data_IF_679618979513
#
_entry.id   IF_679618979513
#
_cell.length_a   1.000
_cell.length_b   1.000
_cell.length_c   1.000
_cell.angle_alpha   90.00
_cell.angle_beta   90.00
_cell.angle_gamma   90.00
#
_symmetry.space_group_name_H-M   'P 1'
#
loop_
_entity.id
_entity.type
_entity.pdbx_description
1 polymer ?
#
# COMPACT_ATOMS: atom_id res chain seq x y z
N UNK A 1 -30.80 -6.73 -33.56
CA UNK A 1 -30.43 -8.21 -33.26
C UNK A 1 -28.92 -7.62 -32.49
N UNK A 2 -29.02 -7.53 -30.83
CA UNK A 2 -27.94 -7.14 -29.93
C UNK A 2 -27.60 -7.77 -29.47
N UNK A 3 -26.29 -8.62 -30.16
CA UNK A 3 -25.39 -9.50 -29.76
C UNK A 3 -24.63 -9.12 -28.39
N UNK A 4 -25.50 -9.42 -27.54
CA UNK A 4 -24.74 -9.50 -25.63
C UNK A 4 -23.64 -10.23 -25.51
N UNK A 5 -22.35 -10.22 -25.77
CA UNK A 5 -21.16 -10.48 -25.38
C UNK A 5 -21.15 -10.79 -24.04
N UNK A 6 -21.18 -12.00 -22.97
CA UNK A 6 -21.04 -12.07 -21.49
C UNK A 6 -19.83 -13.08 -21.55
N UNK A 7 -18.36 -12.15 -21.67
CA UNK A 7 -17.03 -12.53 -21.28
C UNK A 7 -17.34 -13.08 -19.65
N UNK A 8 -16.62 -14.41 -19.45
CA UNK A 8 -17.22 -14.74 -18.59
C UNK A 8 -15.41 -15.11 -17.74
N UNK A 9 -15.13 -14.31 -16.86
CA UNK A 9 -13.73 -14.31 -16.63
C UNK A 9 -13.48 -15.41 -15.43
N UNK A 10 -13.11 -16.44 -15.87
CA UNK A 10 -13.17 -17.89 -14.76
C UNK A 10 -12.02 -17.91 -14.24
N UNK A 11 -11.76 -16.94 -12.92
CA UNK A 11 -10.39 -16.99 -12.15
C UNK A 11 -10.11 -18.20 -10.94
N UNK A 12 -9.19 -18.57 -11.40
CA UNK A 12 -8.67 -19.86 -10.53
C UNK A 12 -8.21 -19.18 -9.58
N UNK A 13 -8.83 -19.01 -8.28
CA UNK A 13 -8.64 -18.43 -7.22
C UNK A 13 -7.52 -19.21 -6.77
N UNK A 14 -5.79 -19.69 -7.10
CA UNK A 14 -5.31 -20.04 -5.83
C UNK A 14 -5.05 -19.43 -4.32
N UNK A 15 -5.03 -20.29 -3.68
CA UNK A 15 -4.75 -19.85 -1.89
C UNK A 15 -3.23 -19.73 -1.86
N UNK A 16 -2.84 -18.91 -2.21
CA UNK A 16 -1.08 -18.41 -1.84
C UNK A 16 -1.12 -17.92 -0.35
N UNK A 17 -0.60 -19.51 0.24
CA UNK A 17 0.02 -19.35 1.69
C UNK A 17 1.46 -18.89 2.21
N UNK A 18 1.79 -17.45 2.43
CA UNK A 18 2.78 -17.01 2.99
C UNK A 18 2.87 -17.77 4.42
N UNK A 19 3.37 -18.75 4.06
CA UNK A 19 4.22 -19.46 5.37
C UNK A 19 5.66 -18.75 6.44
N UNK A 20 5.15 -18.09 7.12
CA UNK A 20 6.31 -17.22 7.82
C UNK A 20 6.41 -17.60 9.18
N UNK A 21 7.69 -17.45 9.69
CA UNK A 21 7.89 -17.30 11.01
C UNK A 21 8.94 -16.08 11.64
N UNK A 22 7.97 -15.81 12.85
CA UNK A 22 8.76 -14.57 13.01
C UNK A 22 8.55 -14.84 14.64
N UNK A 23 9.61 -14.62 15.25
CA UNK A 23 10.06 -14.28 16.74
C UNK A 23 11.19 -13.14 16.93
N UNK A 24 11.16 -12.65 18.44
CA UNK A 24 12.54 -11.96 18.80
C UNK A 24 13.13 -12.45 19.83
N UNK A 25 13.81 -12.16 20.20
CA UNK A 25 15.18 -13.22 21.40
C UNK A 25 15.67 -11.73 21.70
N UNK A 26 16.70 -12.05 22.60
CA UNK A 26 17.89 -11.46 23.56
C UNK A 26 19.25 -12.23 22.97
N UNK A 27 20.43 -11.48 22.43
CA UNK A 27 21.61 -12.31 22.26
C UNK A 27 22.31 -12.30 23.93
N UNK A 28 23.54 -13.42 23.68
CA UNK A 28 24.21 -12.86 25.28
C UNK A 28 24.55 -11.71 26.04
N UNK A 29 24.65 -10.34 24.95
CA UNK A 29 25.19 -9.09 24.90
C UNK A 29 24.00 -8.21 25.38
N UNK A 30 22.57 -8.72 25.42
CA UNK A 30 21.22 -8.18 25.64
C UNK A 30 20.99 -7.05 24.44
N UNK A 31 21.64 -7.92 23.39
CA UNK A 31 21.12 -6.92 21.89
C UNK A 31 19.98 -8.11 21.55
N UNK A 32 18.83 -7.04 20.71
CA UNK A 32 17.45 -7.61 20.29
C UNK A 32 17.89 -8.11 19.03
N UNK A 33 17.37 -8.99 18.81
CA UNK A 33 17.18 -10.07 17.56
C UNK A 33 15.78 -10.33 16.99
N UNK A 34 15.54 -10.46 15.77
CA UNK A 34 14.26 -10.82 15.35
C UNK A 34 14.92 -11.69 14.06
N UNK A 35 14.59 -12.79 13.80
CA UNK A 35 14.58 -13.76 13.37
C UNK A 35 12.79 -14.01 12.58
N UNK A 36 13.37 -14.11 11.09
CA UNK A 36 12.30 -14.73 10.40
C UNK A 36 12.34 -15.40 9.25
N UNK A 37 11.42 -16.39 8.82
CA UNK A 37 11.47 -16.79 7.31
C UNK A 37 10.46 -16.53 6.79
N UNK A 38 10.57 -15.82 5.40
CA UNK A 38 9.39 -16.09 4.21
C UNK A 38 9.29 -17.15 3.68
N UNK A 39 8.30 -17.32 3.36
CA UNK A 39 7.86 -18.90 1.77
C UNK A 39 6.73 -18.05 1.06
N UNK A 40 7.34 -18.39 0.14
CA UNK A 40 6.62 -17.92 -1.15
C UNK A 40 6.89 -18.79 -2.40
N UNK A 41 5.82 -18.93 -3.30
CA UNK A 41 5.99 -20.43 -4.59
C UNK A 41 7.09 -19.55 -5.53
N UNK A 42 6.72 -17.82 -5.63
CA UNK A 42 7.55 -17.47 -6.84
C UNK A 42 9.13 -17.10 -6.39
N UNK A 43 9.87 -17.44 -7.44
CA UNK A 43 11.23 -16.88 -6.77
C UNK A 43 11.39 -15.44 -7.07
N UNK A 44 12.42 -15.19 -6.88
CA UNK A 44 12.72 -13.06 -6.78
C UNK A 44 12.85 -12.98 -4.89
N UNK A 45 13.03 -11.85 -4.71
CA UNK A 45 13.24 -11.07 -3.56
C UNK A 45 14.14 -10.30 -3.54
N UNK A 46 14.26 -8.55 -3.46
CA UNK A 46 15.06 -7.89 -2.93
C UNK A 46 15.07 -7.24 -1.43
N UNK A 47 16.59 -6.81 -1.17
CA UNK A 47 16.75 -5.89 0.43
C UNK A 47 16.52 -4.78 -0.58
N UNK A 48 15.78 -3.67 -0.22
CA UNK A 48 15.89 -2.13 -0.33
C UNK A 48 16.49 -1.44 0.78
N UNK A 49 17.10 -0.47 1.00
CA UNK A 49 17.86 0.50 1.18
C UNK A 49 17.44 2.09 1.07
N UNK A 50 16.22 2.11 2.22
CA UNK A 50 15.71 3.65 1.73
C UNK A 50 16.27 4.70 2.64
N UNK A 51 16.88 5.64 2.02
CA UNK A 51 17.35 6.92 3.36
C UNK A 51 16.27 7.63 3.44
N UNK A 52 16.67 8.52 4.54
CA UNK A 52 15.30 9.35 4.95
C UNK A 52 15.05 10.65 4.30
N UNK A 53 14.02 10.96 3.92
CA UNK A 53 13.67 11.96 2.67
C UNK A 53 12.44 13.37 4.07
N UNK A 54 13.53 14.91 4.51
CA UNK A 54 12.66 15.48 5.16
C UNK A 54 12.44 14.65 6.24
N UNK A 55 11.00 14.61 6.95
CA UNK A 55 11.39 13.96 8.36
C UNK A 55 10.58 12.62 8.56
N UNK A 56 10.96 11.85 7.89
CA UNK A 56 11.05 10.49 7.75
C UNK A 56 12.24 9.49 8.20
N UNK A 57 12.35 8.36 8.78
CA UNK A 57 13.43 7.47 9.34
C UNK A 57 13.77 6.87 8.03
N UNK A 58 15.14 7.00 8.06
CA UNK A 58 15.80 5.72 7.62
C UNK A 58 15.66 4.33 7.08
N UNK A 59 15.06 3.15 6.68
CA UNK A 59 14.50 2.24 6.37
C UNK A 59 15.35 1.14 5.48
N UNK A 60 15.50 -0.19 6.14
CA UNK A 60 15.39 -1.45 5.15
C UNK A 60 14.44 -2.44 5.18
N UNK A 61 14.04 -2.87 4.35
CA UNK A 61 13.07 -3.15 3.93
C UNK A 61 13.36 -4.32 2.77
N UNK A 62 12.37 -5.92 3.11
CA UNK A 62 12.54 -6.82 2.06
C UNK A 62 11.14 -7.20 1.20
N UNK A 63 11.36 -7.16 -0.02
CA UNK A 63 9.71 -7.29 -1.03
C UNK A 63 9.89 -8.45 -1.66
N UNK A 64 9.17 -8.91 -2.50
CA UNK A 64 9.42 -9.36 -3.77
C UNK A 64 9.96 -9.60 -5.03
N UNK A 65 9.15 -8.39 -5.56
CA UNK A 65 9.19 -7.93 -6.57
C UNK A 65 9.03 -6.65 -6.58
N UNK A 66 7.89 -6.31 -6.11
CA UNK A 66 7.10 -4.59 -5.68
C UNK A 66 8.14 -3.87 -5.23
N UNK A 67 8.64 -3.03 -5.44
CA UNK A 67 9.45 -2.46 -3.87
C UNK A 67 8.50 -1.71 -3.23
N UNK A 68 7.37 -1.43 -3.64
CA UNK A 68 6.37 -0.78 -2.90
C UNK A 68 5.35 -1.60 -1.82
N UNK A 69 5.73 -3.17 -2.52
CA UNK A 69 4.83 -3.98 -1.76
C UNK A 69 6.02 -4.40 -0.89
N UNK A 70 6.57 -4.01 0.44
CA UNK A 70 7.57 -4.69 1.52
C UNK A 70 6.71 -5.75 2.85
N UNK A 71 7.50 -6.86 2.71
CA UNK A 71 6.51 -7.34 3.75
C UNK A 71 7.04 -7.64 5.20
N UNK A 72 8.32 -6.78 4.93
CA UNK A 72 9.70 -6.72 6.55
C UNK A 72 10.35 -5.82 6.18
N UNK A 73 10.74 -5.24 7.29
CA UNK A 73 11.97 -4.13 7.95
C UNK A 73 12.24 -3.77 8.82
N UNK A 74 12.77 -3.03 9.19
CA UNK A 74 13.77 -1.99 10.35
C UNK A 74 13.89 -0.53 9.83
N UNK A 75 13.60 0.31 11.03
CA UNK A 75 13.93 1.55 10.89
C UNK A 75 15.25 1.65 11.55
N UNK A 76 16.19 3.09 11.21
CA UNK A 76 17.26 3.68 12.07
C UNK A 76 16.73 3.93 13.51
N UNK A 77 15.59 3.73 14.17
CA UNK A 77 15.45 4.00 15.39
C UNK A 77 15.42 2.55 16.21
N UNK A 78 15.76 1.40 15.58
CA UNK A 78 15.59 0.31 15.74
C UNK A 78 14.08 -0.19 16.07
N UNK A 79 13.11 0.07 15.14
CA UNK A 79 12.02 0.07 14.80
C UNK A 79 11.90 -1.66 13.84
N UNK A 80 11.04 -2.86 14.12
CA UNK A 80 11.26 -3.34 13.38
C UNK A 80 9.70 -3.94 12.97
N UNK A 81 9.34 -4.32 11.95
CA UNK A 81 7.84 -4.68 11.65
C UNK A 81 7.59 -6.23 10.39
N UNK A 82 6.57 -6.73 10.90
CA UNK A 82 7.27 -8.11 9.62
C UNK A 82 5.29 -8.64 9.50
N UNK A 83 4.84 -9.09 8.24
CA UNK A 83 3.57 -9.25 8.07
C UNK A 83 3.81 -11.06 7.97
N UNK A 84 2.77 -11.78 8.53
CA UNK A 84 2.43 -13.24 7.83
C UNK A 84 0.39 -13.48 7.86
N UNK A 85 0.51 -14.17 6.87
CA UNK A 85 -1.08 -14.70 6.75
C UNK A 85 -1.43 -15.04 7.86
N UNK A 86 -2.95 -15.18 7.94
CA UNK A 86 -3.60 -15.76 9.02
C UNK A 86 -4.69 -16.12 8.32
N UNK A 87 -5.65 -17.02 8.76
CA UNK A 87 -7.36 -17.48 8.43
C UNK A 87 -7.61 -16.14 7.97
N UNK A 88 -8.99 -15.88 6.75
CA UNK A 88 -9.98 -14.75 6.61
C UNK A 88 -10.95 -14.89 7.81
N UNK A 89 -10.67 -13.57 8.02
CA UNK A 89 -12.23 -12.89 8.93
C UNK A 89 -12.88 -11.82 8.51
N UNK A 90 -13.83 -10.94 8.98
CA UNK A 90 -14.22 -9.88 8.63
C UNK A 90 -13.42 -8.67 9.44
N UNK A 91 -12.97 -7.37 8.83
CA UNK A 91 -12.10 -6.62 9.11
C UNK A 91 -12.92 -4.77 9.23
N UNK A 92 -12.22 -4.36 10.37
CA UNK A 92 -13.06 -3.25 10.43
C UNK A 92 -12.70 -1.87 9.61
N UNK A 93 -13.43 -2.01 8.14
CA UNK A 93 -13.12 -0.80 7.39
C UNK A 93 -14.14 0.37 7.42
N UNK A 94 -13.15 1.15 7.78
CA UNK A 94 -13.47 2.75 8.10
C UNK A 94 -13.74 3.23 6.47
N UNK A 95 -14.54 3.53 5.80
CA UNK A 95 -14.00 4.72 4.49
C UNK A 95 -14.01 6.44 4.62
N UNK A 96 -13.63 6.39 6.30
CA UNK A 96 -13.37 8.12 6.17
C UNK A 96 -12.32 8.21 6.48
N UNK A 97 -11.72 7.08 6.71
CA UNK A 97 -9.92 7.17 7.03
C UNK A 97 -9.02 6.61 5.75
N UNK A 98 -8.56 7.27 5.27
CA UNK A 98 -7.63 6.74 4.43
C UNK A 98 -7.00 5.35 4.12
N UNK A 99 -6.99 4.63 3.41
CA UNK A 99 -7.64 2.96 2.62
C UNK A 99 -5.86 2.55 2.15
N UNK A 100 -5.26 1.69 3.15
CA UNK A 100 -3.74 1.35 2.65
C UNK A 100 -3.64 -0.40 2.79
N UNK A 101 -3.30 -0.50 1.57
CA UNK A 101 -2.99 -2.06 1.56
C UNK A 101 -2.31 -2.45 2.90
N UNK A 102 -2.02 -3.52 3.20
CA UNK A 102 -1.52 -4.05 4.50
C UNK A 102 0.44 -4.08 4.35
N UNK A 103 0.83 -4.80 2.99
CA UNK A 103 1.70 -3.79 2.58
C UNK A 103 2.59 -2.74 2.73
N UNK A 104 1.46 -1.92 2.71
CA UNK A 104 1.97 0.12 2.66
C UNK A 104 2.13 0.02 4.38
N UNK A 105 1.28 -0.50 4.57
CA UNK A 105 1.47 -0.35 6.11
C UNK A 105 2.92 -0.34 6.77
N UNK A 106 3.82 -1.59 6.40
CA UNK A 106 4.68 -1.72 6.71
C UNK A 106 5.88 -0.82 6.52
N UNK A 107 5.94 -0.41 5.57
CA UNK A 107 6.80 0.95 4.89
C UNK A 107 6.16 2.14 5.90
N UNK A 108 5.04 2.29 6.08
CA UNK A 108 4.43 3.98 6.95
C UNK A 108 4.60 3.89 8.12
N UNK A 109 4.75 2.32 8.95
CA UNK A 109 5.31 2.79 10.33
C UNK A 109 7.25 2.68 10.40
N UNK A 110 7.76 2.26 9.64
CA UNK A 110 8.83 2.39 9.73
C UNK A 110 9.43 3.49 9.14
N UNK A 111 8.69 4.33 8.12
CA UNK A 111 9.18 5.78 8.01
C UNK A 111 8.93 6.81 8.75
N UNK A 112 7.78 6.78 9.85
CA UNK A 112 6.84 7.75 10.61
C UNK A 112 7.02 7.35 11.62
N UNK A 113 7.23 6.14 12.54
CA UNK A 113 7.35 5.19 13.90
C UNK A 113 8.68 5.39 14.39
N UNK A 114 9.11 5.56 15.53
CA UNK A 114 10.16 5.34 16.44
C UNK A 114 10.17 4.22 17.32
N UNK A 115 9.06 3.86 18.01
CA UNK A 115 8.30 3.01 18.89
C UNK A 115 7.31 2.55 18.85
N UNK A 116 6.81 1.16 19.33
CA UNK A 116 5.57 0.72 19.33
C UNK A 116 4.16 1.87 19.39
N UNK A 117 4.44 2.41 20.44
CA UNK A 117 3.16 3.62 20.03
C UNK A 117 2.70 4.30 18.89
N UNK A 118 3.78 4.65 18.45
CA UNK A 118 4.08 5.82 17.40
C UNK A 118 3.29 5.05 15.85
N UNK A 119 3.98 3.47 15.83
CA UNK A 119 3.84 1.99 14.81
C UNK A 119 1.94 2.12 15.51
N UNK A 120 1.42 1.93 16.76
CA UNK A 120 -0.03 1.78 17.07
C UNK A 120 -0.91 2.56 16.87
N UNK A 121 -0.34 4.02 16.84
CA UNK A 121 -1.17 5.06 16.16
C UNK A 121 -1.21 5.35 14.84
N UNK A 122 -0.15 4.96 13.87
CA UNK A 122 -0.84 4.86 12.49
C UNK A 122 -1.33 3.55 11.94
N UNK A 123 -1.77 2.82 12.65
CA UNK A 123 -2.70 1.24 12.94
C UNK A 123 -4.08 2.39 13.21
N UNK A 124 -4.28 2.91 13.85
CA UNK A 124 -5.36 3.93 14.33
C UNK A 124 -6.07 5.02 13.66
N UNK A 125 -5.04 5.39 12.43
CA UNK A 125 -5.22 6.37 11.33
C UNK A 125 -5.96 5.99 10.07
N UNK A 126 -5.33 4.83 9.66
CA UNK A 126 -5.69 4.33 8.52
C UNK A 126 -6.82 2.80 8.22
N UNK A 127 -7.18 2.78 7.35
CA UNK A 127 -8.65 1.79 7.43
C UNK A 127 -7.35 0.74 6.46
N UNK A 128 -7.30 -0.93 6.88
CA UNK A 128 -6.59 -1.23 6.28
C UNK A 128 -7.05 -2.45 5.01
N UNK A 129 -6.89 -2.48 4.02
CA UNK A 129 -7.15 -3.54 3.00
C UNK A 129 -6.55 -4.77 2.97
N UNK A 130 -6.72 -6.06 2.68
CA UNK A 130 -5.70 -6.98 2.76
C UNK A 130 -5.57 -7.36 1.23
N UNK A 131 -4.53 -8.44 0.80
CA UNK A 131 -4.06 -8.69 -0.23
C UNK A 131 -3.93 -7.87 -1.99
N UNK A 132 -3.08 -8.67 -2.49
CA UNK A 132 -3.35 -8.38 -3.79
C UNK A 132 -4.27 -8.59 -4.62
N UNK A 133 -5.37 -7.75 -4.89
CA UNK A 133 -6.50 -7.57 -5.67
C UNK A 133 -6.70 -8.96 -6.02
N UNK A 134 -8.26 -8.65 -5.55
CA UNK A 134 -8.97 -10.60 -5.40
C UNK A 134 -8.30 -11.57 -4.68
N UNK A 135 -7.06 -11.84 -4.28
CA UNK A 135 -6.56 -12.26 -3.56
C UNK A 135 -6.58 -11.75 -2.15
N UNK A 136 -7.70 -12.57 -1.03
CA UNK A 136 -8.30 -12.30 0.09
C UNK A 136 -7.33 -12.44 1.65
N UNK A 137 -6.04 -13.08 1.29
CA UNK A 137 -4.93 -13.35 2.07
C UNK A 137 -5.12 -11.91 3.65
N UNK A 138 -5.90 -12.31 4.79
CA UNK A 138 -5.43 -11.75 5.75
C UNK A 138 -4.20 -12.11 6.13
N UNK A 139 -3.81 -10.85 6.67
CA UNK A 139 -2.13 -10.88 7.65
C UNK A 139 -2.45 -10.04 8.77
N UNK A 140 -1.64 -10.78 9.77
CA UNK A 140 -1.62 -10.17 11.43
C UNK A 140 0.22 -9.55 10.82
N UNK A 141 0.11 -8.23 12.00
CA UNK A 141 1.57 -7.73 12.33
C UNK A 141 2.66 -7.78 13.78
N UNK A 142 4.00 -8.38 13.46
CA UNK A 142 4.60 -8.27 14.80
C UNK A 142 5.10 -7.26 14.73
N UNK A 143 5.25 -6.49 16.02
CA UNK A 143 6.05 -5.05 15.65
C UNK A 143 7.07 -5.49 16.83
N UNK A 144 8.54 -5.12 17.10
CA UNK A 144 9.71 -5.20 17.80
C UNK A 144 10.25 -3.76 18.05
N UNK A 145 10.42 -3.24 18.98
CA UNK A 145 11.12 -2.51 19.05
C UNK A 145 12.58 -2.50 20.48
N UNK A 146 13.89 -1.80 19.79
CA UNK A 146 15.49 -2.11 20.28
C UNK A 146 15.32 -2.40 21.91
N UNK A 147 14.53 -2.11 22.56
CA UNK A 147 14.36 -2.59 24.06
C UNK A 147 13.86 -3.52 24.43
N UNK A 148 13.97 -4.25 23.44
CA UNK A 148 12.88 -5.98 23.20
C UNK A 148 10.93 -6.56 24.21
N UNK A 149 10.58 -4.48 23.39
CA UNK A 149 9.10 -5.38 23.69
C UNK A 149 8.44 -5.33 22.53
N UNK A 150 7.68 -6.02 22.48
CA UNK A 150 7.24 -6.45 20.97
C UNK A 150 5.12 -6.79 21.46
N UNK A 151 5.13 -6.56 20.41
CA UNK A 151 3.49 -6.52 19.99
C UNK A 151 3.10 -7.28 18.61
N UNK A 152 1.84 -7.92 18.21
CA UNK A 152 1.39 -8.56 17.40
C UNK A 152 -0.40 -7.56 17.45
N UNK A 153 -0.22 -7.34 15.65
CA UNK A 153 -1.82 -6.57 15.73
C UNK A 153 -2.15 -7.66 14.56
N UNK A 154 -3.34 -8.03 15.43
CA UNK A 154 -4.46 -8.66 14.42
C UNK A 154 -5.63 -8.16 14.37
N UNK A 155 -6.36 -8.36 13.07
CA UNK A 155 -7.69 -8.24 12.79
C UNK A 155 -8.79 -9.21 12.69
N UNK A 156 -9.49 -9.32 13.83
CA UNK A 156 -10.19 -10.23 13.93
C UNK A 156 -11.46 -10.01 14.20
N UNK A 157 -13.09 -10.94 13.23
CA UNK A 157 -14.25 -10.49 13.91
C UNK A 157 -14.57 -8.90 13.81
N UNK A 158 -13.76 -7.97 12.80
CA UNK A 158 -14.43 -6.48 12.62
C UNK A 158 -13.99 -5.95 14.17
N UNK A 159 -12.60 -5.98 14.79
CA UNK A 159 -11.61 -5.51 15.48
C UNK A 159 -10.42 -5.61 15.24
N UNK A 160 -9.32 -4.41 15.65
CA UNK A 160 -8.12 -4.44 15.71
C UNK A 160 -8.26 -5.00 17.15
N UNK A 161 -7.29 -6.32 17.42
CA UNK A 161 -6.58 -6.38 18.31
C UNK A 161 -5.52 -6.19 18.80
N UNK A 162 -4.59 -5.94 19.62
CA UNK A 162 -3.05 -5.65 20.07
C UNK A 162 -2.35 -6.51 20.92
N UNK A 163 -1.81 -7.32 21.04
CA UNK A 163 -1.22 -8.63 21.64
C UNK A 163 0.15 -8.13 22.34
N UNK A 164 0.07 -7.76 23.54
CA UNK A 164 1.34 -7.58 24.45
C UNK A 164 2.05 -9.05 24.61
N UNK A 165 1.27 -9.79 25.59
CA UNK A 165 1.37 -10.84 25.97
C UNK A 165 1.52 -11.77 25.03
N UNK A 166 2.45 -12.82 25.09
CA UNK A 166 2.65 -14.15 24.18
C UNK A 166 2.95 -13.76 22.70
N UNK A 167 3.27 -12.21 22.80
CA UNK A 167 3.92 -11.72 21.62
C UNK A 167 5.26 -11.94 20.70
N UNK A 168 5.83 -12.62 21.53
CA UNK A 168 7.57 -13.20 21.12
C UNK A 168 7.40 -14.32 20.11
N UNK A 169 6.20 -14.48 19.60
CA UNK A 169 6.62 -15.41 18.30
C UNK A 169 5.38 -15.28 17.31
N UNK A 170 5.19 -15.20 16.24
CA UNK A 170 4.43 -14.89 15.12
C UNK A 170 4.30 -15.87 14.42
N UNK A 171 3.56 -16.86 13.89
CA UNK A 171 3.37 -17.38 12.74
C UNK A 171 1.77 -17.68 12.08
N UNK A 172 1.20 -18.39 11.22
CA UNK A 172 0.13 -18.36 10.50
C UNK A 172 -0.83 -18.60 11.01
N UNK A 173 -1.51 -18.33 12.55
CA UNK A 173 -2.31 -18.08 12.92
C UNK A 173 -2.82 -17.32 13.99
N UNK A 174 -4.18 -16.50 14.20
CA UNK A 174 -4.49 -15.85 15.47
C UNK A 174 -3.93 -16.60 16.68
N UNK A 175 -3.00 -15.65 17.35
CA UNK A 175 -2.39 -15.24 18.72
C UNK A 175 -4.12 -15.03 19.52
N UNK A 176 -5.03 -13.99 18.99
CA UNK A 176 -6.26 -13.69 20.01
C UNK A 176 -7.12 -15.30 20.30
N UNK A 177 -7.38 -15.59 19.48
CA UNK A 177 -8.45 -16.30 19.13
C UNK A 177 -7.79 -17.75 18.18
N UNK A 178 -7.89 -18.88 19.35
CA UNK A 178 -7.31 -20.14 19.08
C UNK A 178 -8.56 -21.04 18.47
N UNK A 179 -9.38 -20.48 18.55
CA UNK A 179 -11.10 -21.55 17.73
C UNK A 179 -10.74 -21.33 16.34
N UNK A 180 -10.23 -20.73 15.88
CA UNK A 180 -9.83 -20.00 14.30
C UNK A 180 -8.97 -20.97 13.66
N UNK A 181 -9.11 -22.19 13.17
CA UNK A 181 -8.07 -22.70 12.61
C UNK A 181 -7.22 -22.32 11.56
N UNK A 182 -5.72 -22.72 11.21
CA UNK A 182 -5.00 -21.92 10.97
C UNK A 182 -5.22 -22.35 9.12
N UNK A 183 -4.67 -21.47 8.56
CA UNK A 183 -5.12 -22.35 6.82
C UNK A 183 -3.53 -23.32 6.67
N UNK A 184 -2.58 -22.72 7.36
CA UNK A 184 -1.61 -23.27 7.37
C UNK A 184 -1.49 -24.42 8.27
N UNK A 185 -0.98 -25.92 7.66
CA UNK A 185 -0.69 -27.08 8.22
C UNK A 185 0.16 -26.76 9.35
N UNK A 186 0.88 -26.38 9.19
CA UNK A 186 2.84 -26.45 9.51
C UNK A 186 2.92 -25.22 10.75
N UNK A 187 2.22 -24.36 10.82
CA UNK A 187 1.60 -23.21 11.70
C UNK A 187 2.16 -23.37 12.82
N UNK A 188 1.12 -24.02 13.56
CA UNK A 188 1.29 -24.51 15.26
C UNK A 188 2.48 -25.43 15.26
N UNK A 189 3.03 -26.13 14.63
CA UNK A 189 4.49 -27.24 14.42
C UNK A 189 5.55 -26.26 15.08
N UNK A 190 5.96 -25.19 13.67
CA UNK A 190 6.76 -24.06 13.74
C UNK A 190 6.77 -22.99 15.12
N UNK A 191 5.45 -22.80 15.63
CA UNK A 191 5.38 -22.03 16.95
C UNK A 191 5.73 -22.95 17.96
N UNK A 192 5.50 -24.20 18.06
CA UNK A 192 5.65 -24.80 19.28
C UNK A 192 7.15 -25.38 18.91
N UNK A 193 8.10 -25.50 17.69
CA UNK A 193 9.78 -25.09 17.86
C UNK A 193 10.13 -24.28 17.86
N UNK A 194 9.76 -23.19 17.54
CA UNK A 194 10.46 -21.69 18.47
C UNK A 194 10.30 -21.90 19.81
N UNK A 195 9.14 -22.10 20.14
CA UNK A 195 9.00 -21.83 21.89
C UNK A 195 9.85 -22.99 22.90
N UNK A 196 9.77 -24.24 22.48
CA UNK A 196 11.21 -25.05 22.77
C UNK A 196 12.21 -24.71 22.83
N UNK A 197 12.83 -23.50 22.09
CA UNK A 197 14.57 -22.82 21.72
C UNK A 197 14.08 -21.68 22.58
N UNK A 198 12.98 -21.36 23.26
CA UNK A 198 13.33 -19.53 23.33
C UNK A 198 14.27 -19.15 24.60
N UNK A 199 14.91 -20.11 25.47
CA UNK A 199 15.42 -19.85 26.64
C UNK A 199 17.10 -20.29 25.65
N UNK A 200 17.64 -20.75 24.73
CA UNK A 200 18.75 -21.32 23.88
C UNK A 200 18.94 -20.46 23.01
N UNK A 201 18.26 -19.54 22.54
CA UNK A 201 18.83 -18.08 21.64
C UNK A 201 19.18 -17.17 21.97
N UNK A 202 20.14 -17.63 21.96
CA UNK A 202 21.07 -16.03 22.23
C UNK A 202 22.32 -15.64 21.57
N UNK A 203 22.38 -16.31 19.69
CA UNK A 203 23.42 -15.77 19.52
C UNK A 203 22.88 -16.13 17.70
N UNK A 204 23.85 -15.14 16.65
CA UNK A 204 22.98 -15.27 15.32
C UNK A 204 22.96 -16.70 14.90
N UNK A 205 24.05 -17.55 15.17
CA UNK A 205 24.36 -18.88 14.89
C UNK A 205 22.53 -19.75 15.65
N UNK A 206 22.05 -19.47 16.86
CA UNK A 206 21.25 -20.45 17.49
C UNK A 206 20.09 -19.78 16.42
N UNK A 207 20.09 -18.61 16.52
CA UNK A 207 19.03 -18.00 15.84
C UNK A 207 18.53 -18.65 13.96
N UNK A 208 19.67 -18.34 13.63
CA UNK A 208 19.68 -19.28 12.33
C UNK A 208 18.90 -20.52 12.13
N UNK A 209 19.50 -21.45 13.36
CA UNK A 209 19.16 -23.15 13.60
C UNK A 209 18.53 -22.76 14.08
N UNK A 210 17.45 -22.32 14.79
CA UNK A 210 15.51 -22.21 14.42
C UNK A 210 14.96 -22.12 13.17
N UNK A 211 15.61 -20.98 12.42
CA UNK A 211 14.71 -20.64 11.58
C UNK A 211 15.14 -21.98 10.19
N UNK A 212 16.31 -22.76 10.62
CA UNK A 212 16.39 -23.91 9.47
C UNK A 212 15.53 -24.88 9.96
N UNK A 213 14.56 -24.98 11.52
CA UNK A 213 14.34 -26.17 11.99
C UNK A 213 12.82 -25.86 11.41
N UNK A 214 12.45 -24.37 11.35
CA UNK A 214 11.32 -23.81 10.98
C UNK A 214 10.97 -23.21 9.82
N UNK A 215 11.80 -23.73 8.94
CA UNK A 215 11.32 -23.98 7.01
C UNK A 215 10.47 -24.78 7.09
N UNK A 216 9.38 -23.58 6.08
CA UNK A 216 8.67 -24.20 4.99
C UNK A 216 9.40 -24.71 3.83
N UNK A 217 8.64 -26.08 2.79
CA UNK A 217 9.04 -26.31 1.55
C UNK A 217 9.56 -25.34 0.74
N UNK A 218 8.86 -24.24 0.69
CA UNK A 218 9.02 -22.96 -0.45
C UNK A 218 10.16 -21.72 0.56
N UNK A 219 10.35 -22.08 1.70
CA UNK A 219 11.42 -20.78 2.15
C UNK A 219 12.14 -19.82 1.06
N UNK A 220 12.08 -19.25 0.87
CA UNK A 220 12.68 -18.13 -0.30
C UNK A 220 14.29 -17.61 0.87
N UNK A 221 13.93 -16.89 1.64
CA UNK A 221 14.71 -16.00 2.85
C UNK A 221 14.54 -16.65 4.13
N UNK A 222 15.47 -16.48 4.85
CA UNK A 222 15.74 -16.50 6.30
C UNK A 222 16.61 -15.16 6.63
N UNK A 223 16.16 -14.51 7.62
CA UNK A 223 16.93 -13.42 8.22
C UNK A 223 16.77 -13.17 9.51
N UNK A 224 17.95 -12.08 9.93
CA UNK A 224 17.72 -11.38 11.47
C UNK A 224 18.27 -10.09 10.97
N UNK A 225 17.50 -9.56 11.91
CA UNK A 225 17.74 -8.37 12.49
C UNK A 225 18.10 -7.60 13.56
N UNK A 226 19.37 -7.36 13.85
CA UNK A 226 19.94 -6.99 15.42
C UNK A 226 19.41 -5.63 15.21
N UNK A 227 18.45 -5.17 16.31
CA UNK A 227 17.79 -3.68 16.11
C UNK A 227 18.64 -2.77 17.01
N UNK A 228 19.72 -3.68 17.70
CA UNK A 228 20.61 -2.80 18.57
C UNK A 228 21.45 -1.65 17.95
N UNK A 229 22.43 -3.16 16.98
CA UNK A 229 23.38 -2.82 15.96
C UNK A 229 22.66 -1.90 14.48
N UNK A 230 21.53 -2.19 14.08
CA UNK A 230 21.10 -2.45 12.34
C UNK A 230 21.76 -2.86 11.96
N UNK A 231 22.09 -4.04 12.13
CA UNK A 231 22.72 -5.24 11.68
C UNK A 231 21.76 -5.93 10.80
N UNK A 232 21.70 -6.50 9.66
CA UNK A 232 20.97 -7.00 8.94
C UNK A 232 21.69 -8.86 8.30
N UNK A 233 21.26 -9.73 8.54
CA UNK A 233 21.70 -10.81 8.33
C UNK A 233 20.72 -11.67 7.48
N UNK A 234 21.40 -12.40 6.06
CA UNK A 234 19.82 -13.00 5.52
C UNK A 234 20.61 -13.74 4.59
N UNK A 235 20.12 -14.98 3.80
CA UNK A 235 19.94 -16.40 3.10
C UNK A 235 18.95 -16.29 2.78
N UNK A 236 18.86 -16.54 0.89
CA UNK A 236 18.19 -17.19 0.05
C UNK A 236 18.33 -18.15 0.00
N UNK A 237 17.51 -19.17 0.34
CA UNK A 237 17.49 -20.69 0.06
C UNK A 237 18.73 -21.16 0.87
N UNK A 238 19.18 -21.74 0.13
CA UNK A 238 20.32 -22.46 0.93
C UNK A 238 21.65 -21.76 0.40
N UNK A 239 22.10 -20.38 0.30
CA UNK A 239 23.20 -19.81 0.01
C UNK A 239 23.84 -19.12 1.48
N UNK A 240 25.03 -18.71 0.87
CA UNK A 240 25.52 -18.12 2.32
C UNK A 240 24.66 -16.97 2.70
N UNK A 241 25.26 -16.52 4.10
CA UNK A 241 24.80 -15.94 4.62
C UNK A 241 25.28 -14.79 4.64
N UNK A 242 24.76 -13.24 4.06
CA UNK A 242 25.04 -11.81 4.17
C UNK A 242 24.77 -10.87 4.85
N UNK A 243 25.77 -10.38 5.20
CA UNK A 243 25.87 -9.19 6.11
C UNK A 243 25.96 -7.80 5.84
N UNK A 244 24.69 -7.06 6.15
CA UNK A 244 24.54 -5.46 6.05
C UNK A 244 24.15 -5.05 6.91
N UNK A 245 24.13 -3.17 7.09
CA UNK A 245 24.36 -2.61 8.06
C UNK A 245 23.17 -1.17 7.74
N UNK A 246 22.21 -1.14 8.04
CA UNK A 246 21.72 -0.04 7.50
C UNK A 246 22.17 1.32 7.64
N UNK A 247 23.01 1.61 8.80
CA UNK A 247 23.77 2.20 8.86
C UNK A 247 24.63 2.87 7.98
N UNK A 248 25.34 1.85 7.55
CA UNK A 248 26.85 2.39 6.84
C UNK A 248 26.28 2.44 5.72
N UNK A 249 25.08 1.32 4.76
CA UNK A 249 24.54 1.04 3.68
C UNK A 249 24.63 2.35 3.25
N UNK A 250 23.43 3.69 4.00
CA UNK A 250 23.03 4.80 4.13
C UNK A 250 23.70 5.75 3.90
N UNK A 251 24.94 5.65 4.84
CA UNK A 251 25.82 6.75 4.60
C UNK A 251 26.16 7.25 3.84
N UNK A 252 26.34 9.06 3.71
CA UNK A 252 26.04 9.59 2.37
C UNK A 252 25.59 8.70 1.28
N UNK A 253 24.16 8.92 1.63
CA UNK A 253 23.66 8.37 0.27
C UNK A 253 21.95 9.05 0.13
N UNK A 254 21.89 9.80 -1.03
CA UNK A 254 20.58 10.82 -1.31
C UNK A 254 19.48 9.52 -1.92
N UNK A 255 19.84 8.46 -2.21
CA UNK A 255 18.93 7.73 -3.30
C UNK A 255 18.90 6.47 -2.43
N UNK A 256 17.78 5.67 -2.78
CA UNK A 256 17.25 4.28 -2.45
C UNK A 256 17.55 3.23 -3.51
N UNK A 257 17.99 2.35 -2.78
CA UNK A 257 18.65 0.84 -3.88
C UNK A 257 18.20 -0.30 -2.96
N UNK A 258 18.91 -1.38 -3.88
CA UNK A 258 18.12 -2.25 -3.43
C UNK A 258 19.37 -3.50 -3.67
N UNK A 259 19.55 -4.50 -3.08
CA UNK A 259 20.14 -6.15 -3.49
C UNK A 259 19.03 -6.77 -3.61
N UNK A 260 19.05 -7.41 -5.50
CA UNK A 260 18.41 -8.51 -5.49
C UNK A 260 18.70 -10.02 -4.74
N UNK A 261 17.75 -10.45 -3.86
CA UNK A 261 18.25 -11.94 -2.75
C UNK A 261 18.99 -12.96 -3.52
N UNK A 262 18.50 -13.58 -4.92
CA UNK A 262 19.01 -14.68 -6.07
C UNK A 262 20.45 -14.32 -5.76
N UNK A 263 20.83 -13.42 -6.45
CA UNK A 263 22.79 -12.82 -6.80
C UNK A 263 23.20 -11.98 -6.03
N UNK A 264 22.54 -11.26 -5.03
CA UNK A 264 23.09 -10.32 -4.25
C UNK A 264 23.63 -8.80 -5.07
N UNK A 265 23.40 -8.84 -6.80
CA UNK A 265 24.05 -7.45 -6.85
C UNK A 265 23.03 -6.63 -6.57
N UNK A 266 24.00 -5.47 -6.65
CA UNK A 266 23.35 -3.86 -6.45
C UNK A 266 22.84 -3.36 -7.21
N UNK A 267 21.68 -2.41 -7.31
CA UNK A 267 21.14 -1.58 -8.66
C UNK A 267 20.42 -0.90 -7.84
N UNK A 268 20.52 0.74 -8.20
CA UNK A 268 19.54 1.64 -7.91
C UNK A 268 18.29 1.75 -8.11
N UNK A 269 17.71 2.12 -7.08
CA UNK A 269 15.91 2.22 -6.93
C UNK A 269 16.00 3.18 -8.42
N UNK A 270 15.69 2.61 -9.34
CA UNK A 270 14.52 3.62 -10.94
C UNK A 270 13.43 4.62 -9.33
N UNK A 271 13.66 6.04 -9.86
CA UNK A 271 12.32 6.28 -9.77
C UNK A 271 10.85 6.28 -10.89
N UNK A 272 10.35 5.73 -10.25
CA UNK A 272 8.98 5.32 -10.55
C UNK A 272 8.37 6.58 -11.52
N UNK A 273 9.00 6.13 -12.94
CA UNK A 273 8.29 7.29 -13.67
C UNK A 273 7.68 6.57 -14.55
N UNK A 274 7.14 5.84 -14.54
CA UNK A 274 5.66 4.77 -15.17
C UNK A 274 4.77 6.19 -14.88
N UNK A 275 4.52 6.26 -16.85
CA UNK A 275 3.58 7.23 -16.63
C UNK A 275 2.26 6.67 -16.53
N UNK A 276 1.67 6.70 -15.33
CA UNK A 276 0.58 6.59 -14.73
C UNK A 276 -1.00 6.28 -15.28
N UNK A 277 -1.20 6.29 -16.29
CA UNK A 277 -2.62 7.05 -17.33
C UNK A 277 -3.87 6.46 -16.22
N UNK A 278 -4.95 7.86 -15.81
CA UNK A 278 -5.85 8.28 -15.02
C UNK A 278 -6.96 8.26 -15.95
N UNK A 279 -8.22 6.94 -15.95
CA UNK A 279 -9.72 7.07 -16.20
C UNK A 279 -10.79 7.56 -15.69
N UNK A 280 -11.13 9.23 -15.09
CA UNK A 280 -12.10 9.82 -14.63
C UNK A 280 -13.16 9.60 -15.33
N UNK A 281 -14.55 8.54 -15.27
CA UNK A 281 -15.88 8.75 -15.75
C UNK A 281 -16.34 9.47 -14.67
N UNK A 282 -17.30 10.33 -15.31
CA UNK A 282 -18.12 11.11 -14.12
C UNK A 282 -19.27 11.70 -15.05
N UNK A 283 -20.36 12.05 -13.43
CA UNK A 283 -22.04 12.12 -14.13
C UNK A 283 -22.53 13.25 -12.99
N UNK A 284 -22.81 14.24 -12.95
CA UNK A 284 -23.58 15.36 -12.22
C UNK A 284 -24.81 15.87 -12.62
N UNK A 285 -25.24 16.63 -11.77
CA UNK A 285 -26.41 17.33 -11.76
C UNK A 285 -26.12 18.56 -10.95
N UNK A 286 -26.91 19.44 -11.78
CA UNK A 286 -26.53 21.05 -10.87
C UNK A 286 -27.84 21.64 -11.25
N UNK A 287 -27.54 23.04 -10.78
CA UNK A 287 -28.73 24.26 -11.06
C UNK A 287 -29.14 24.44 -12.46
N UNK A 288 -30.47 24.98 -13.01
CA UNK A 288 -30.60 25.10 -13.97
C UNK A 288 -31.45 23.46 -14.49
N UNK A 289 -31.41 22.40 -13.98
CA UNK A 289 -31.44 21.49 -14.68
C UNK A 289 -30.20 21.19 -15.50
N UNK A 290 -29.32 21.38 -15.34
CA UNK A 290 -27.83 21.05 -15.70
C UNK A 290 -27.68 19.49 -15.95
N UNK A 291 -27.40 18.45 -16.47
CA UNK A 291 -27.12 17.48 -16.21
C UNK A 291 -25.79 17.23 -17.33
N UNK A 292 -25.05 16.31 -16.90
CA UNK A 292 -23.48 16.06 -17.12
C UNK A 292 -22.96 15.05 -17.10
N UNK A 293 -22.53 14.61 -17.69
CA UNK A 293 -21.73 13.00 -17.96
C UNK A 293 -20.66 12.94 -18.92
N UNK A 294 -19.59 12.46 -18.65
CA UNK A 294 -18.48 12.57 -19.24
C UNK A 294 -16.97 11.89 -18.51
N UNK A 295 -15.49 11.95 -19.48
CA UNK A 295 -14.76 10.56 -19.20
C UNK A 295 -13.65 12.37 -19.09
N UNK A 296 -12.98 11.76 -18.08
CA UNK A 296 -10.92 12.79 -18.39
C UNK A 296 -9.85 11.62 -18.38
N UNK A 297 -9.46 11.57 -18.93
CA UNK A 297 -8.47 10.64 -19.36
C UNK A 297 -7.10 11.44 -19.12
N UNK A 298 -6.20 11.25 -17.51
CA UNK A 298 -4.78 12.07 -17.22
C UNK A 298 -3.75 11.22 -17.03
N UNK A 299 -2.69 11.84 -17.27
CA UNK A 299 -1.06 11.64 -17.23
C UNK A 299 -1.14 12.35 -15.86
N UNK A 300 -0.94 11.27 -15.18
CA UNK A 300 -0.17 11.63 -13.62
C UNK A 300 1.22 11.80 -13.75
N UNK A 301 1.34 13.59 -13.40
CA UNK A 301 3.03 14.40 -13.20
C UNK A 301 3.82 13.53 -12.24
N UNK A 302 3.02 13.32 -11.18
CA UNK A 302 3.72 12.94 -9.33
C UNK A 302 2.50 12.34 -8.72
N UNK A 303 2.70 11.93 -7.74
CA UNK A 303 1.69 11.69 -6.66
C UNK A 303 0.58 12.39 -6.51
N UNK A 304 0.24 13.75 -6.53
CA UNK A 304 -0.42 14.75 -6.01
C UNK A 304 -1.09 15.34 -7.39
N UNK A 305 -0.15 15.47 -9.07
CA UNK A 305 -0.69 16.15 -9.68
C UNK A 305 -1.15 15.13 -11.49
N UNK A 306 -1.92 15.43 -11.69
CA UNK A 306 -1.92 15.09 -13.04
C UNK A 306 -2.90 16.07 -14.27
N UNK A 307 -2.59 15.84 -15.56
CA UNK A 307 -2.70 16.78 -16.55
C UNK A 307 -2.99 15.78 -17.49
N UNK A 308 -4.96 16.13 -18.48
CA UNK A 308 -5.01 15.52 -19.75
C UNK A 308 -6.38 16.49 -20.06
N UNK A 309 -7.25 15.31 -20.27
CA UNK A 309 -8.12 15.52 -21.71
C UNK A 309 -9.35 15.44 -20.86
N UNK A 310 -10.72 16.34 -21.13
CA UNK A 310 -11.85 16.34 -20.98
C UNK A 310 -12.33 15.86 -21.64
N UNK A 311 -14.00 14.96 -21.83
CA UNK A 311 -14.89 15.05 -22.56
C UNK A 311 -15.88 15.06 -22.00
N UNK A 312 -17.33 16.18 -22.23
CA UNK A 312 -17.95 15.59 -21.40
C UNK A 312 -19.47 16.42 -22.40
N UNK A 313 -20.14 15.46 -21.85
CA UNK A 313 -21.83 16.18 -22.50
C UNK A 313 -22.61 16.43 -21.33
N UNK A 314 -23.71 18.05 -21.61
CA UNK A 314 -24.03 18.25 -21.12
C UNK A 314 -25.75 18.76 -21.81
N UNK A 315 -26.87 18.38 -20.83
CA UNK A 315 -27.80 18.86 -20.72
C UNK A 315 -27.95 19.62 -19.67
N UNK A 316 -28.90 21.02 -20.31
CA UNK A 316 -29.34 21.92 -19.61
C UNK A 316 -30.72 22.31 -20.43
N UNK A 317 -31.98 22.20 -19.96
CA UNK A 317 -32.94 22.20 -20.34
C UNK A 317 -33.30 21.42 -21.71
N UNK A 318 -33.87 22.67 -22.89
CA UNK A 318 -33.88 21.99 -24.12
C UNK A 318 -31.99 21.93 -25.48
N UNK A 319 -31.04 22.21 -24.32
CA UNK A 319 -29.67 22.75 -25.07
C UNK A 319 -29.01 21.40 -24.85
N UNK A 320 -28.30 21.11 -25.48
CA UNK A 320 -27.50 20.07 -25.74
C UNK A 320 -26.01 20.46 -26.45
N UNK A 321 -25.14 19.99 -25.54
CA UNK A 321 -23.76 20.78 -25.87
C UNK A 321 -22.71 19.94 -25.41
N UNK A 322 -21.24 19.74 -25.85
CA UNK A 322 -20.16 19.31 -25.43
C UNK A 322 -18.93 20.07 -24.69
N UNK A 323 -18.18 19.57 -23.96
CA UNK A 323 -17.61 20.27 -23.80
C UNK A 323 -15.92 19.49 -23.87
N UNK A 324 -15.06 19.91 -24.86
CA UNK A 324 -13.72 19.11 -24.66
C UNK A 324 -12.87 19.86 -24.26
N UNK A 325 -11.65 19.85 -23.99
CA UNK A 325 -10.69 20.22 -23.17
C UNK A 325 -9.35 19.99 -22.49
N UNK A 326 -8.03 20.85 -22.01
CA UNK A 326 -7.34 20.04 -21.03
C UNK A 326 -7.41 20.75 -20.16
N UNK A 327 -7.06 20.19 -19.13
CA UNK A 327 -7.55 20.14 -17.56
C UNK A 327 -5.84 19.55 -16.94
N UNK A 328 -5.84 20.75 -15.80
CA UNK A 328 -4.95 20.23 -14.82
C UNK A 328 -5.03 20.11 -13.31
N UNK A 329 -4.87 18.63 -12.81
CA UNK A 329 -5.38 18.28 -11.77
C UNK A 329 -4.46 18.44 -10.39
N UNK A 330 -4.96 18.80 -9.57
CA UNK A 330 -4.01 18.84 -8.11
C UNK A 330 -4.75 18.59 -6.52
N UNK A 331 -3.91 17.33 -6.10
CA UNK A 331 -4.44 17.31 -4.54
C UNK A 331 -3.94 17.65 -3.58
N UNK A 332 -4.39 18.21 -2.67
CA UNK A 332 -4.26 18.92 -1.27
C UNK A 332 -4.95 17.95 -0.29
N UNK A 333 -3.44 18.08 0.60
CA UNK A 333 -3.62 17.32 1.94
C UNK A 333 -4.18 15.81 1.65
N UNK A 334 -4.04 15.36 0.75
CA UNK A 334 -4.23 13.85 0.43
C UNK A 334 -5.79 13.97 0.19
N UNK A 335 -6.59 14.74 0.45
CA UNK A 335 -8.22 14.33 0.12
C UNK A 335 -8.95 15.64 -0.40
N UNK A 336 -8.00 16.84 -0.47
CA UNK A 336 -9.02 17.58 -1.14
C UNK A 336 -8.47 17.44 -2.68
N UNK A 337 -9.09 17.52 -3.70
CA UNK A 337 -9.22 17.18 -5.03
C UNK A 337 -9.72 18.89 -5.33
N UNK A 338 -8.61 19.10 -6.72
CA UNK A 338 -8.68 20.21 -7.46
C UNK A 338 -8.45 20.13 -9.00
N UNK A 339 -9.18 20.94 -9.61
CA UNK A 339 -8.75 20.61 -11.25
C UNK A 339 -9.89 22.23 -11.93
N UNK A 340 -8.48 22.67 -12.96
CA UNK A 340 -8.83 23.77 -13.51
C UNK A 340 -8.43 23.59 -14.93
N UNK A 341 -9.10 23.55 -16.02
CA UNK A 341 -9.05 23.62 -17.41
C UNK A 341 -9.24 24.39 -18.23
N UNK A 342 -8.86 24.51 -19.73
CA UNK A 342 -9.73 25.48 -20.47
C UNK A 342 -10.25 24.39 -21.60
N UNK A 343 -11.54 25.33 -21.93
CA UNK A 343 -12.27 24.10 -22.51
C UNK A 343 -13.43 25.12 -23.93
N UNK A 344 -13.56 24.15 -24.69
CA UNK A 344 -14.28 24.26 -25.84
C UNK A 344 -15.33 23.61 -25.79
N UNK A 345 -16.51 24.96 -25.45
CA UNK A 345 -18.16 24.41 -25.79
C UNK A 345 -18.31 23.95 -26.99
N UNK A 346 -18.95 23.44 -27.53
CA UNK A 346 -19.48 22.78 -29.00
C UNK A 346 -21.16 22.83 -28.81
N UNK A 347 -21.67 23.24 -30.15
CA UNK A 347 -22.84 23.31 -30.00
C UNK A 347 -24.04 23.83 -29.00
N UNK A 348 -23.32 24.81 -28.48
CA UNK A 348 -23.51 25.39 -27.22
C UNK A 348 -24.69 26.79 -27.75
N UNK A 349 -25.80 26.73 -26.71
CA UNK A 349 -27.15 27.41 -27.28
C UNK A 349 -27.71 27.34 -28.73
N UNK A 350 -28.57 28.24 -28.61
CA UNK A 350 -29.80 28.11 -29.72
C UNK A 350 -29.34 28.40 -31.23
N UNK A 351 -28.25 28.84 -31.42
CA UNK A 351 -27.50 29.08 -32.35
C UNK A 351 -26.13 28.01 -32.83
N UNK A 352 -25.83 27.16 -31.96
CA UNK A 352 -24.76 26.01 -31.72
C UNK A 352 -23.64 26.71 -31.95
N UNK A 353 -23.87 27.53 -30.89
CA UNK A 353 -22.04 28.54 -30.93
C UNK A 353 -21.17 27.58 -30.34
N UNK A 354 -19.55 27.75 -30.77
CA UNK A 354 -18.62 26.97 -30.39
C UNK A 354 -17.66 27.98 -29.36
N UNK A 355 -18.39 28.48 -28.35
CA UNK A 355 -17.46 29.62 -27.36
C UNK A 355 -16.43 28.62 -26.91
N UNK A 356 -15.32 29.43 -25.72
CA UNK A 356 -14.69 28.93 -24.85
C UNK A 356 -14.56 29.12 -23.45
N UNK A 357 -13.99 28.74 -22.58
CA UNK A 357 -14.67 28.62 -21.37
C UNK A 357 -13.38 28.24 -20.40
N UNK A 358 -14.13 28.38 -19.31
CA UNK A 358 -13.15 27.95 -17.92
C UNK A 358 -14.48 26.88 -17.49
N UNK A 359 -12.84 25.70 -16.83
CA UNK A 359 -13.91 24.87 -16.37
C UNK A 359 -13.00 24.81 -14.80
N UNK A 360 -13.83 24.54 -13.15
CA UNK A 360 -12.91 24.29 -12.19
C UNK A 360 -13.72 23.45 -11.36
N UNK A 361 -13.10 22.37 -10.75
CA UNK A 361 -14.01 21.36 -10.02
C UNK A 361 -13.13 21.46 -8.37
N UNK A 362 -13.58 21.50 -7.78
CA UNK A 362 -13.41 21.62 -6.05
C UNK A 362 -13.99 20.21 -5.26
N UNK A 363 -13.08 19.53 -4.52
CA UNK A 363 -13.74 18.49 -3.83
C UNK A 363 -13.26 17.63 -3.11
N UNK A 364 -13.85 16.34 -2.74
CA UNK A 364 -13.31 15.76 -2.19
C UNK A 364 -12.86 13.94 -3.16
N UNK A 365 -11.48 13.59 -2.96
CA UNK A 365 -11.07 12.08 -3.18
C UNK A 365 -10.62 11.52 -2.03
N UNK A 366 -10.95 10.34 -2.10
CA UNK A 366 -10.12 9.54 -1.06
C UNK A 366 -8.56 9.56 -1.61
N UNK A 367 -7.72 9.41 -0.19
CA UNK A 367 -6.50 9.03 -0.42
C UNK A 367 -6.33 7.18 0.06
N UNK A 368 -6.93 6.52 -1.11
CA UNK A 368 -6.87 5.42 -0.99
C UNK A 368 -6.41 4.68 -1.77
N UNK A 369 -5.99 2.94 -1.58
CA UNK A 369 -4.87 2.49 -2.20
C UNK A 369 -5.43 1.71 -2.84
N UNK A 370 -6.89 1.59 -3.26
CA UNK A 370 -7.75 0.86 -4.02
C UNK A 370 -7.68 1.05 -5.49
N UNK A 371 -7.87 0.51 -6.35
CA UNK A 371 -8.07 1.01 -7.94
C UNK A 371 -8.57 1.55 -8.52
N UNK A 372 -10.06 1.67 -7.78
CA UNK A 372 -11.45 2.26 -8.01
C UNK A 372 -11.86 3.32 -6.85
N UNK A 373 -11.31 4.72 -6.58
CA UNK A 373 -11.53 5.38 -6.16
C UNK A 373 -12.62 6.51 -6.29
N UNK A 374 -13.71 6.61 -5.54
CA UNK A 374 -15.19 7.47 -5.78
C UNK A 374 -14.15 9.02 -5.66
N UNK A 375 -14.95 9.88 -6.06
CA UNK A 375 -14.71 11.12 -5.84
C UNK A 375 -16.61 12.04 -6.04
N UNK A 376 -16.02 13.18 -5.32
CA UNK A 376 -17.41 14.40 -5.14
C UNK A 376 -17.06 15.65 -5.41
N UNK A 377 -17.24 16.34 -6.36
CA UNK A 377 -16.85 17.67 -6.55
C UNK A 377 -18.07 18.65 -7.33
N UNK A 378 -17.83 20.21 -6.78
CA UNK A 378 -18.55 20.73 -7.09
C UNK A 378 -17.60 21.50 -8.37
N UNK A 379 -18.29 20.95 -9.39
CA UNK A 379 -18.16 21.80 -10.93
C UNK A 379 -18.93 23.35 -11.44
N UNK A 380 -18.14 23.97 -11.47
CA UNK A 380 -18.01 25.09 -12.41
C UNK A 380 -17.60 25.37 -13.48
N UNK A 381 -18.75 25.85 -14.83
CA UNK A 381 -18.54 26.18 -15.93
C UNK A 381 -18.23 27.16 -16.04
N UNK A 382 -18.05 28.42 -16.77
CA UNK A 382 -17.54 29.82 -16.87
C UNK A 382 -17.66 29.81 -18.72
N UNK A 383 -18.73 29.61 -19.53
CA UNK A 383 -18.90 30.17 -20.80
C UNK A 383 -18.55 31.45 -21.39
N UNK A 384 -18.01 31.65 -22.26
CA UNK A 384 -17.46 32.83 -23.04
C UNK A 384 -18.21 33.10 -23.93
N UNK A 385 -20.01 32.98 -24.11
CA UNK A 385 -20.08 32.77 -25.33
C UNK A 385 -20.59 34.30 -25.78
N UNK A 386 -21.13 34.03 -26.72
CA UNK A 386 -21.12 35.81 -28.02
C UNK A 386 -21.96 36.85 -27.11
N UNK A 387 -23.08 36.25 -26.72
CA UNK A 387 -23.78 37.41 -26.00
C UNK A 387 -23.89 37.62 -24.83
N UNK A 388 -23.63 36.80 -24.03
CA UNK A 388 -23.62 36.91 -22.39
C UNK A 388 -22.35 35.85 -21.30
N UNK A 389 -21.44 35.92 -20.85
CA UNK A 389 -20.95 34.33 -19.71
C UNK A 389 -22.11 33.74 -19.35
N UNK A 390 -21.95 32.87 -19.53
CA UNK A 390 -22.99 31.96 -19.01
C UNK A 390 -22.27 31.12 -17.41
N UNK A 391 -22.82 31.23 -16.47
CA UNK A 391 -22.09 30.13 -15.05
C UNK A 391 -22.85 28.81 -14.93
N UNK A 392 -22.79 27.13 -15.11
CA UNK A 392 -22.89 26.22 -14.59
C UNK A 392 -22.40 25.90 -13.55
N UNK A 393 -23.27 25.60 -13.18
CA UNK A 393 -23.10 24.90 -11.52
C UNK A 393 -23.30 23.49 -11.11
N UNK A 394 -22.34 22.75 -11.16
CA UNK A 394 -23.17 21.14 -10.66
C UNK A 394 -22.22 20.47 -9.64
N UNK A 395 -22.62 19.48 -8.43
CA UNK A 395 -22.29 18.12 -8.16
C UNK A 395 -21.82 17.20 -9.60
N UNK A 396 -20.89 16.93 -9.29
CA UNK A 396 -20.25 15.87 -10.48
C UNK A 396 -19.47 14.89 -9.11
N UNK A 397 -20.20 13.78 -9.35
CA UNK A 397 -19.89 12.32 -8.90
C UNK A 397 -18.67 11.15 -10.06
N UNK A 398 -17.68 10.88 -9.65
CA UNK A 398 -17.26 9.68 -10.32
C UNK A 398 -16.37 8.93 -9.67
N UNK A 399 -16.21 7.93 -10.21
CA UNK A 399 -14.52 7.04 -10.13
C UNK A 399 -13.11 7.71 -10.81
N UNK A 400 -12.35 7.55 -10.13
CA UNK A 400 -10.67 7.45 -10.78
C UNK A 400 -10.26 5.53 -10.46
N UNK A 401 -9.88 5.56 -12.02
CA UNK A 401 -9.28 4.38 -12.25
C UNK A 401 -7.83 4.80 -12.93
N UNK A 402 -6.37 3.91 -12.32
CA UNK A 402 -5.74 4.23 -11.98
C UNK A 402 -4.56 2.94 -13.09
N UNK A 403 -3.98 3.14 -14.14
CA UNK A 403 -3.38 1.85 -14.66
C UNK A 403 -1.72 2.29 -14.51
N UNK A 404 -1.16 1.07 -14.44
CA UNK A 404 0.59 1.20 -14.57
C UNK A 404 1.00 0.83 -15.40
#
# INVERSE_FOLDING_TARGET
>A
MKLKIYILLLIVLSNVSLASTIFDTKNSKNEILVGSNFSYSEEGGQINFIPAKNSSNSIVTISLDNPNMSYEGMNDKGLFIAISTVPNTSTPINIIKPIKKSFEMVEIVLKTSSNIDDALNQFKKYSITFGKFAHNSLVHFKIVQKDGQSVIVEFVNNKMVIIEENSKIMTNHYISDSTIKSDSETSHQRYKTVMSYQNKINSIENVFKVLDKTKDVDTLWSNIYNLTTEEIYIKYKDNSINKLNLKDELYAKNEAFFYKLDDFSKENKLDDTSFAIQIRPHFGYGIEETEHSGLRVLLKSNENQAFGLELTEFKNGSDEFQAIGILLEQRLWNWFNMSIGTVGYFNYGLNNQNPTGLMTNLGWEPNNSTPLKPFITYRGDTIFAKEETKNLHSISIGFKLEFF
#
